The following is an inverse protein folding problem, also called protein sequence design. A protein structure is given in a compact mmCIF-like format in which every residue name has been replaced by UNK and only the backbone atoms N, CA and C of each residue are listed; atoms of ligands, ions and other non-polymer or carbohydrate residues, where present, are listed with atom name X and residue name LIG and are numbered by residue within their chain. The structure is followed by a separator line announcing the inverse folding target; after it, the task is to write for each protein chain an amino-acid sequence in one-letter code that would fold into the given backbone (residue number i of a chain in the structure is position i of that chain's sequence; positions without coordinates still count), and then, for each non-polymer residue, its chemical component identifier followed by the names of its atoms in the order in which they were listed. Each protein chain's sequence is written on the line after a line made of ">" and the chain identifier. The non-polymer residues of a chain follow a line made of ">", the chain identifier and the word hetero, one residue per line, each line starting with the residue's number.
data_IF_494350704763
#
_entry.id   IF_494350704763
#
_cell.length_a   1.000
_cell.length_b   1.000
_cell.length_c   1.000
_cell.angle_alpha   90.00
_cell.angle_beta   90.00
_cell.angle_gamma   90.00
#
_symmetry.space_group_name_H-M   'P 1'
#
loop_
_entity.id
_entity.type
_entity.pdbx_description
1 polymer ?
#
# COMPACT_ATOMS: atom_id res chain seq x y z
N UNK A 1 19.25 3.46 -23.79
CA UNK A 1 19.66 2.52 -22.68
C UNK A 1 18.00 3.03 -22.44
N UNK A 2 17.42 1.67 -22.38
CA UNK A 2 15.42 1.61 -22.50
C UNK A 2 15.53 1.69 -20.90
N UNK A 3 14.46 2.92 -20.72
CA UNK A 3 13.51 2.96 -19.26
C UNK A 3 12.83 2.08 -19.20
N UNK A 4 13.26 1.45 -18.56
CA UNK A 4 12.06 0.03 -18.11
C UNK A 4 11.79 1.04 -17.08
N UNK A 5 10.25 1.18 -17.69
CA UNK A 5 9.52 2.04 -16.25
C UNK A 5 9.45 0.83 -15.20
N UNK A 6 10.17 1.15 -14.03
CA UNK A 6 10.92 0.39 -12.68
C UNK A 6 9.16 -0.04 -12.63
N UNK A 7 8.50 -0.98 -12.65
CA UNK A 7 7.43 -1.33 -12.03
C UNK A 7 7.15 -0.67 -10.37
N UNK A 8 6.64 0.23 -10.22
CA UNK A 8 6.27 0.23 -8.84
C UNK A 8 6.28 -1.13 -8.10
N UNK A 9 7.33 -1.45 -6.88
CA UNK A 9 7.67 -2.28 -6.37
C UNK A 9 6.41 -3.25 -5.76
N UNK A 10 5.78 -2.27 -5.06
CA UNK A 10 3.90 -2.44 -4.49
C UNK A 10 2.99 -2.73 -5.66
N UNK A 11 3.43 -2.90 -7.30
CA UNK A 11 2.36 -3.52 -7.61
C UNK A 11 3.35 -4.53 -8.44
N UNK A 12 3.97 -5.17 -8.00
CA UNK A 12 4.07 -6.62 -8.15
C UNK A 12 4.03 -7.77 -6.96
N UNK A 13 3.49 -8.46 -7.91
CA UNK A 13 2.22 -9.49 -6.65
C UNK A 13 3.52 -10.48 -5.61
N UNK A 14 4.77 -10.46 -6.04
CA UNK A 14 5.64 -11.04 -5.61
C UNK A 14 6.59 -10.31 -4.68
N UNK A 15 6.53 -9.21 -4.54
CA UNK A 15 6.54 -8.27 -3.69
C UNK A 15 6.01 -8.45 -2.36
N UNK A 16 4.91 -8.86 -2.39
CA UNK A 16 4.11 -9.14 -1.14
C UNK A 16 3.94 -10.27 -0.36
N UNK A 17 3.87 -11.04 1.17
CA UNK A 17 3.92 -11.74 1.81
C UNK A 17 2.13 -11.36 2.20
N UNK A 18 1.67 -12.72 2.54
CA UNK A 18 0.62 -12.29 3.91
C UNK A 18 1.03 -12.33 4.84
N UNK A 19 0.46 -11.33 6.03
CA UNK A 19 1.20 -11.32 7.25
C UNK A 19 1.68 -9.70 7.15
N UNK A 20 2.09 -9.39 5.87
CA UNK A 20 2.78 -7.87 5.86
C UNK A 20 2.12 -6.37 6.44
N UNK A 21 2.53 -5.67 7.37
CA UNK A 21 2.50 -4.46 7.86
C UNK A 21 2.74 -3.33 6.89
N UNK A 22 1.88 -2.71 6.02
CA UNK A 22 1.73 -1.98 5.02
C UNK A 22 0.75 -0.73 5.60
N UNK A 23 0.80 0.37 4.66
CA UNK A 23 -0.08 1.61 4.88
C UNK A 23 -0.68 1.56 3.74
N UNK A 24 -2.23 1.74 3.90
CA UNK A 24 -3.21 1.84 3.22
C UNK A 24 -3.09 3.95 2.53
N UNK A 25 -2.89 4.20 1.30
CA UNK A 25 -2.65 5.75 0.98
C UNK A 25 -3.45 5.92 0.39
N UNK A 26 -4.59 7.20 0.96
CA UNK A 26 -5.34 7.73 -0.43
C UNK A 26 -5.03 9.42 -0.91
N UNK A 27 -5.06 9.92 -1.90
CA UNK A 27 -5.09 11.00 -2.08
C UNK A 27 -6.14 11.38 -2.41
N UNK A 28 -6.38 12.83 -1.56
CA UNK A 28 -7.77 13.02 -1.61
C UNK A 28 -7.10 14.98 -1.40
N UNK A 29 -8.44 15.45 -1.90
CA UNK A 29 -8.56 17.11 -1.94
C UNK A 29 -7.76 18.16 -0.82
N UNK A 30 -7.67 17.64 0.68
CA UNK A 30 -7.48 17.78 1.76
C UNK A 30 -5.75 17.16 1.95
N UNK A 31 -5.20 16.58 1.07
CA UNK A 31 -3.68 15.85 0.79
C UNK A 31 -3.63 14.33 1.21
N UNK A 32 -2.78 13.99 1.55
CA UNK A 32 -2.34 12.29 1.73
C UNK A 32 -3.30 11.72 3.20
N UNK A 33 -3.85 10.78 3.08
CA UNK A 33 -4.30 10.53 4.36
C UNK A 33 -3.75 9.04 4.33
N UNK A 34 -3.28 8.11 5.54
CA UNK A 34 -2.72 7.12 5.64
C UNK A 34 -3.17 6.20 6.79
N UNK A 35 -3.55 4.82 6.34
CA UNK A 35 -4.20 3.99 7.46
C UNK A 35 -3.51 2.52 7.41
N UNK A 36 -2.92 2.40 8.61
CA UNK A 36 -2.20 0.95 9.11
C UNK A 36 -3.20 -0.20 8.42
N UNK A 37 -2.53 -0.94 8.01
CA UNK A 37 -3.54 -2.11 7.53
C UNK A 37 -1.92 -3.20 7.46
N UNK A 38 -3.16 -5.10 7.07
CA UNK A 38 -2.04 -6.14 7.55
C UNK A 38 -2.57 -6.43 5.82
N UNK A 39 -1.53 -6.90 5.29
CA UNK A 39 -1.95 -7.95 4.02
C UNK A 39 -2.30 -9.32 3.95
N UNK A 40 -3.59 -9.74 3.44
CA UNK A 40 -4.34 -10.85 3.76
C UNK A 40 -3.75 -11.84 2.87
N UNK A 41 -4.55 -11.33 1.72
CA UNK A 41 -3.92 -11.88 0.31
C UNK A 41 -3.20 -11.22 -0.40
N UNK A 42 -1.99 -11.14 -0.86
CA UNK A 42 -1.85 -10.57 -2.24
C UNK A 42 -2.73 -10.73 -3.41
N UNK A 43 -2.81 -11.50 -3.82
CA UNK A 43 -3.42 -11.94 -5.16
C UNK A 43 -5.25 -11.85 -5.18
N UNK A 44 -5.91 -11.66 -4.12
CA UNK A 44 -6.91 -11.32 -3.79
C UNK A 44 -7.52 -9.94 -3.32
N UNK A 45 -5.75 -9.34 -3.10
CA UNK A 45 -5.78 -7.27 -2.80
C UNK A 45 -6.46 -7.29 -1.56
N UNK A 46 -6.48 -8.43 -0.57
CA UNK A 46 -7.41 -8.83 0.97
C UNK A 46 -6.60 -8.21 1.84
N UNK A 47 -6.91 -7.16 2.59
CA UNK A 47 -6.26 -6.17 3.40
C UNK A 47 -6.99 -6.57 4.88
N UNK A 48 -6.67 -6.42 5.94
CA UNK A 48 -7.28 -6.20 7.30
C UNK A 48 -6.90 -4.85 7.79
N UNK A 49 -7.52 -4.23 8.03
CA UNK A 49 -7.41 -2.83 9.25
C UNK A 49 -7.52 -3.68 10.28
N UNK A 50 -6.87 -3.53 11.54
CA UNK A 50 -6.80 -3.45 12.66
C UNK A 50 -7.65 -2.61 13.93
N UNK A 51 -8.08 -1.47 13.34
CA UNK A 51 -8.78 -1.02 14.03
C UNK A 51 -10.66 -0.84 13.98
N UNK A 52 -10.71 -1.62 12.50
CA UNK A 52 -12.09 -2.05 12.25
C UNK A 52 -12.37 -3.24 12.75
N UNK A 53 -13.71 -3.25 13.46
CA UNK A 53 -14.33 -4.74 13.94
C UNK A 53 -15.15 -5.36 13.00
N UNK A 54 -16.25 -4.55 12.27
CA UNK A 54 -16.90 -5.13 11.27
C UNK A 54 -16.20 -5.84 10.68
N UNK A 55 -16.67 -7.08 10.50
CA UNK A 55 -16.21 -7.91 9.51
C UNK A 55 -14.81 -8.34 9.94
N UNK A 56 -14.73 -8.67 10.91
CA UNK A 56 -12.93 -8.56 11.54
C UNK A 56 -11.99 -7.58 11.07
N UNK A 57 -12.38 -6.83 10.31
CA UNK A 57 -11.66 -5.53 9.29
C UNK A 57 -11.30 -5.73 7.88
N UNK A 58 -11.71 -6.74 7.91
CA UNK A 58 -11.50 -7.57 6.09
C UNK A 58 -12.21 -6.75 5.14
N UNK A 59 -11.20 -6.10 4.33
CA UNK A 59 -11.78 -5.66 3.09
C UNK A 59 -10.86 -6.01 1.71
N UNK A 60 -11.87 -6.06 0.85
CA UNK A 60 -10.93 -6.31 -0.85
C UNK A 60 -10.51 -4.96 -1.36
N UNK A 61 -9.54 -4.53 -1.81
CA UNK A 61 -9.16 -2.98 -2.54
C UNK A 61 -9.62 -3.54 -4.01
N UNK A 62 -10.33 -2.47 -4.26
CA UNK A 62 -10.73 -2.34 -5.92
C UNK A 62 -9.53 -2.66 -6.96
N UNK A 63 -8.81 -1.49 -6.80
CA UNK A 63 -7.86 -1.16 -7.29
C UNK A 63 -6.40 -1.74 -7.14
N UNK A 64 -6.58 -3.17 -6.61
CA UNK A 64 -5.46 -3.94 -5.91
C UNK A 64 -4.33 -3.36 -4.96
N UNK A 65 -3.42 -3.89 -5.00
CA UNK A 65 -2.56 -2.82 -3.97
C UNK A 65 -1.95 -1.94 -4.38
N UNK A 66 -2.41 -1.46 -5.71
CA UNK A 66 -1.74 0.15 -6.29
C UNK A 66 -1.20 0.89 -5.28
N UNK A 67 -2.05 1.33 -4.22
CA UNK A 67 -1.94 2.37 -3.33
C UNK A 67 -1.52 1.89 -1.93
N UNK A 68 -1.05 0.77 -1.80
CA UNK A 68 -0.74 -0.08 -0.48
C UNK A 68 0.89 0.38 -0.77
N UNK A 69 1.43 0.62 0.50
CA UNK A 69 2.93 0.44 0.82
C UNK A 69 3.48 0.16 1.96
N UNK A 70 4.59 -1.15 1.78
CA UNK A 70 5.25 -1.72 3.16
C UNK A 70 5.22 -0.60 4.12
N UNK A 71 5.27 -0.97 5.22
CA UNK A 71 5.81 -0.11 6.30
C UNK A 71 6.90 -0.31 6.94
N UNK A 72 7.98 0.54 7.13
CA UNK A 72 9.24 -0.21 7.50
C UNK A 72 10.05 -0.72 7.06
N UNK A 73 11.60 -0.52 6.59
CA UNK A 73 12.53 -1.77 6.16
C UNK A 73 12.68 -1.65 4.83
N UNK A 74 11.78 -1.48 3.89
CA UNK A 74 11.42 -1.84 2.26
C UNK A 74 11.74 -0.50 2.10
N UNK A 75 13.20 -0.28 1.28
CA UNK A 75 13.57 1.04 1.07
C UNK A 75 12.74 1.03 -0.55
N UNK A 76 12.40 0.67 -0.95
CA UNK A 76 11.44 1.28 -2.37
C UNK A 76 10.47 1.60 -2.31
N UNK A 77 8.83 0.74 -1.04
CA UNK A 77 7.81 1.61 -1.06
C UNK A 77 8.63 2.78 0.01
N UNK A 78 9.25 2.98 1.02
CA UNK A 78 9.41 4.01 1.73
C UNK A 78 10.15 5.72 0.90
N UNK A 79 10.53 5.08 -0.22
CA UNK A 79 10.94 5.98 -0.95
C UNK A 79 9.30 6.68 -1.60
N UNK A 80 8.34 5.92 -2.20
CA UNK A 80 7.31 6.08 -2.44
C UNK A 80 6.64 7.03 -1.24
N UNK A 81 6.42 6.64 -0.08
CA UNK A 81 5.48 7.66 0.75
C UNK A 81 6.17 9.00 0.89
N UNK A 82 7.48 8.88 1.22
CA UNK A 82 8.11 10.08 1.03
C UNK A 82 7.57 11.18 -0.02
N UNK A 83 7.77 10.65 -1.30
CA UNK A 83 7.48 11.42 -2.29
C UNK A 83 5.88 12.03 -2.21
N UNK A 84 5.09 10.85 -1.82
CA UNK A 84 3.73 11.45 -1.88
C UNK A 84 3.89 12.59 -0.54
N UNK A 85 4.51 12.53 0.29
CA UNK A 85 4.27 13.59 1.46
C UNK A 85 4.91 15.11 0.94
N UNK A 86 5.88 14.71 -0.14
CA UNK A 86 6.80 16.09 -0.60
C UNK A 86 5.84 16.56 -1.48
N UNK A 87 5.30 15.84 -2.29
CA UNK A 87 4.16 16.22 -3.79
C UNK A 87 2.99 16.99 -3.06
N UNK A 88 2.91 17.24 -2.05
CA UNK A 88 1.27 18.22 -1.51
C UNK A 88 1.82 19.70 -1.78
N UNK A 89 1.65 20.36 -2.62
CA UNK A 89 2.00 21.85 -3.08
C UNK A 89 0.42 22.29 -3.62
#
# INVERSE_FOLDING_TARGET
>A
MSSESAASPWECADHWAPGDSALWIGVGASGVYERPIIVVSPAGALVRDPEVTYNDGIFTLSDGLRDVRHRDSCEPCAASVRMLHQGGV
#
